data_IF_644282302262
#
_entry.id   IF_644282302262
#
_cell.length_a   1.000
_cell.length_b   1.000
_cell.length_c   1.000
_cell.angle_alpha   90.00
_cell.angle_beta   90.00
_cell.angle_gamma   90.00
#
_symmetry.space_group_name_H-M   'P 1'
#
loop_
_entity.id
_entity.type
_entity.pdbx_description
1 polymer ?
#
# COMPACT_ATOMS: atom_id res chain seq x y z
N UNK A 1 0.90 -33.27 18.37
CA UNK A 1 0.15 -32.26 18.43
C UNK A 1 -0.84 -31.91 17.48
N UNK A 2 -2.09 -32.28 17.60
CA UNK A 2 -3.01 -31.69 16.17
C UNK A 2 -3.32 -30.75 16.05
N UNK A 3 -3.82 -29.85 14.83
CA UNK A 3 -4.53 -28.58 14.93
C UNK A 3 -5.33 -28.35 15.92
N UNK A 4 -5.97 -28.77 16.56
CA UNK A 4 -7.32 -28.96 17.41
C UNK A 4 -6.51 -28.16 18.83
N UNK A 5 -5.80 -29.35 19.48
CA UNK A 5 -4.85 -28.96 20.18
C UNK A 5 -4.11 -27.72 20.61
N UNK A 6 -3.54 -27.19 19.23
CA UNK A 6 -2.45 -26.15 19.12
C UNK A 6 -3.67 -24.81 19.09
N UNK A 7 -4.52 -24.92 18.36
CA UNK A 7 -5.57 -23.82 18.70
C UNK A 7 -6.00 -23.68 20.34
N UNK A 8 -6.02 -24.47 20.83
CA UNK A 8 -6.82 -24.47 21.94
C UNK A 8 -5.76 -23.89 22.78
N UNK A 9 -4.32 -24.46 22.95
CA UNK A 9 -3.25 -23.49 23.92
C UNK A 9 -3.13 -22.14 23.11
N UNK A 10 -3.15 -21.89 21.72
CA UNK A 10 -3.12 -20.41 21.34
C UNK A 10 -4.10 -19.60 21.77
N UNK A 11 -4.97 -19.99 21.82
CA UNK A 11 -6.09 -19.11 22.23
C UNK A 11 -6.19 -19.00 24.01
N UNK A 12 -5.66 -19.50 24.77
CA UNK A 12 -5.36 -20.02 25.89
C UNK A 12 -3.92 -18.41 26.76
N UNK A 13 -3.68 -18.16 25.26
CA UNK A 13 -2.60 -17.15 25.65
C UNK A 13 -2.89 -15.75 25.24
N UNK A 14 -2.54 -15.16 26.61
CA UNK A 14 -2.83 -13.37 26.33
C UNK A 14 -2.09 -12.64 25.43
N UNK A 15 -2.84 -12.51 24.62
CA UNK A 15 -2.09 -11.70 23.42
C UNK A 15 -3.00 -10.76 22.92
N UNK A 16 -2.06 -9.49 22.88
CA UNK A 16 -3.13 -8.38 22.17
C UNK A 16 -3.44 -8.11 21.13
N UNK A 17 -4.42 -7.54 20.68
CA UNK A 17 -5.12 -7.72 19.38
C UNK A 17 -4.59 -6.78 18.77
N UNK A 18 -4.33 -6.88 17.15
CA UNK A 18 -3.77 -6.20 16.14
C UNK A 18 -1.84 -6.23 16.31
N UNK A 19 -1.32 -7.15 17.42
CA UNK A 19 -0.29 -7.37 17.56
C UNK A 19 0.93 -8.09 17.01
N UNK A 20 1.45 -8.29 16.87
CA UNK A 20 2.91 -9.53 16.86
C UNK A 20 3.58 -9.69 17.63
N UNK A 21 3.31 -10.86 18.34
CA UNK A 21 4.72 -10.69 19.70
C UNK A 21 5.27 -12.13 18.78
N UNK A 22 6.80 -12.06 19.94
CA UNK A 22 7.23 -13.79 20.18
C UNK A 22 7.76 -14.01 21.66
N UNK A 23 7.23 -15.23 21.89
CA UNK A 23 7.31 -15.93 23.24
C UNK A 23 8.02 -17.41 23.44
N UNK A 24 8.55 -17.78 24.34
CA UNK A 24 9.04 -19.05 24.23
C UNK A 24 8.08 -20.20 23.75
N UNK A 25 8.18 -21.36 22.74
CA UNK A 25 7.48 -21.87 22.62
C UNK A 25 6.24 -23.11 23.59
N UNK A 26 5.38 -22.55 23.84
CA UNK A 26 4.31 -24.35 24.42
C UNK A 26 4.50 -25.14 24.13
N UNK A 27 5.02 -25.52 23.11
CA UNK A 27 5.22 -26.95 22.08
C UNK A 27 6.14 -27.16 22.53
N UNK A 28 7.09 -26.49 22.22
CA UNK A 28 8.90 -27.55 22.35
C UNK A 28 9.77 -26.64 23.19
N UNK A 29 8.96 -25.98 24.28
CA UNK A 29 9.96 -25.16 25.26
C UNK A 29 10.80 -23.90 24.41
N UNK A 30 10.94 -24.00 23.21
CA UNK A 30 12.04 -23.02 22.18
C UNK A 30 11.76 -21.85 22.94
N UNK A 31 13.33 -21.46 23.73
CA UNK A 31 13.26 -19.62 24.21
C UNK A 31 13.09 -18.76 22.90
N UNK A 32 12.05 -17.99 22.91
CA UNK A 32 11.31 -17.09 21.76
C UNK A 32 11.61 -17.13 20.49
N UNK A 33 10.88 -18.85 20.32
CA UNK A 33 11.15 -19.21 18.71
C UNK A 33 9.14 -19.37 18.38
N UNK A 34 8.78 -18.79 19.30
CA UNK A 34 7.14 -19.10 19.27
C UNK A 34 6.45 -17.44 18.71
N UNK A 35 5.98 -17.28 17.37
CA UNK A 35 5.52 -16.69 17.10
C UNK A 35 4.07 -16.28 16.92
N UNK A 36 3.14 -15.43 17.25
CA UNK A 36 1.75 -15.34 16.84
C UNK A 36 1.37 -13.75 16.81
N UNK A 37 0.34 -13.68 15.84
CA UNK A 37 -0.04 -12.50 15.16
C UNK A 37 -1.30 -12.69 14.86
N UNK A 38 -1.71 -11.60 15.33
CA UNK A 38 -3.49 -11.38 15.86
C UNK A 38 -3.63 -10.66 15.15
N UNK A 39 -3.11 -9.75 13.69
CA UNK A 39 -3.08 -8.83 13.12
C UNK A 39 -4.46 -9.43 11.89
N UNK A 40 -5.63 -8.13 11.57
CA UNK A 40 -6.58 -8.11 10.78
C UNK A 40 -7.20 -9.44 11.55
N UNK A 41 -7.86 -9.30 12.75
CA UNK A 41 -8.57 -10.44 13.75
C UNK A 41 -8.25 -11.66 13.35
N UNK A 42 -7.01 -12.12 12.42
CA UNK A 42 -6.52 -13.30 11.68
C UNK A 42 -5.61 -13.81 13.75
N UNK A 43 -6.06 -15.17 13.51
CA UNK A 43 -4.96 -16.00 14.93
C UNK A 43 -4.19 -16.68 14.05
N UNK A 44 -2.51 -16.45 13.63
CA UNK A 44 -1.59 -17.00 13.68
C UNK A 44 -0.31 -17.46 14.05
N UNK A 45 -0.23 -18.54 14.09
CA UNK A 45 0.70 -18.79 14.94
C UNK A 45 2.17 -19.65 14.20
N UNK A 46 3.19 -20.02 14.46
CA UNK A 46 4.49 -20.31 13.93
C UNK A 46 5.89 -20.66 15.34
N UNK A 47 6.31 -21.70 14.94
CA UNK A 47 7.92 -21.77 15.62
C UNK A 47 8.48 -21.97 14.94
N UNK A 48 9.76 -21.16 14.96
CA UNK A 48 10.96 -21.26 14.21
C UNK A 48 11.98 -21.86 14.74
N UNK A 49 11.72 -23.02 15.71
CA UNK A 49 12.55 -23.89 15.81
C UNK A 49 12.88 -24.90 15.45
N UNK A 50 13.93 -25.78 14.96
CA UNK A 50 14.18 -26.63 13.19
C UNK A 50 13.01 -27.94 14.11
N UNK A 51 12.89 -28.52 15.27
CA UNK A 51 12.18 -29.50 15.47
C UNK A 51 10.81 -29.54 15.71
N UNK A 52 10.41 -28.84 15.65
CA UNK A 52 8.98 -27.90 16.27
C UNK A 52 8.02 -27.95 14.97
N UNK A 53 7.01 -28.79 14.88
CA UNK A 53 5.99 -28.41 14.08
C UNK A 53 4.90 -27.19 14.23
N UNK A 54 4.71 -26.70 15.20
CA UNK A 54 4.08 -26.19 15.75
C UNK A 54 3.78 -24.82 14.91
N UNK A 55 2.11 -24.70 14.06
CA UNK A 55 1.97 -23.75 12.97
C UNK A 55 0.38 -23.92 12.98
N UNK A 56 -0.42 -22.84 12.61
CA UNK A 56 -1.65 -22.77 11.72
C UNK A 56 -1.71 -21.44 12.03
N UNK A 57 -3.45 -21.22 11.49
CA UNK A 57 -4.30 -20.05 11.40
C UNK A 57 -5.49 -20.25 11.82
N UNK A 58 -6.19 -19.41 12.19
CA UNK A 58 -7.50 -19.40 12.47
C UNK A 58 -8.19 -17.80 11.46
N UNK A 59 -8.54 -17.97 10.93
CA UNK A 59 -9.47 -16.92 10.61
C UNK A 59 -10.46 -16.59 11.50
N UNK A 60 -10.33 -15.38 11.82
CA UNK A 60 -11.49 -14.41 12.74
C UNK A 60 -12.86 -14.82 12.00
N UNK A 61 -13.24 -14.40 12.46
CA UNK A 61 -14.90 -14.12 12.09
C UNK A 61 -14.87 -12.83 11.98
N UNK A 62 -15.43 -12.25 10.74
CA UNK A 62 -15.34 -10.65 10.55
C UNK A 62 -16.78 -10.06 10.46
N UNK A 63 -17.44 -9.72 11.94
CA UNK A 63 -18.38 -9.76 12.68
C UNK A 63 -18.92 -8.07 12.17
N UNK A 64 -19.59 -7.54 12.31
CA UNK A 64 -20.23 -5.97 12.20
C UNK A 64 -19.58 -5.06 13.12
N UNK A 65 -19.04 -5.75 14.58
CA UNK A 65 -17.99 -5.08 15.32
C UNK A 65 -16.63 -4.71 14.90
N UNK A 66 -16.30 -5.84 14.15
CA UNK A 66 -15.06 -5.93 13.54
C UNK A 66 -14.76 -4.55 12.43
N UNK A 67 -16.03 -4.83 11.56
CA UNK A 67 -16.19 -4.00 10.40
C UNK A 67 -16.18 -2.48 11.05
N UNK A 68 -16.91 -2.33 12.35
CA UNK A 68 -17.33 -0.98 12.78
C UNK A 68 -16.20 -0.64 13.71
N UNK A 69 -15.18 -1.43 13.90
CA UNK A 69 -13.98 -0.86 15.04
C UNK A 69 -13.01 -0.68 13.43
N UNK A 70 -12.80 -1.31 12.55
CA UNK A 70 -11.97 -0.73 11.41
C UNK A 70 -12.27 0.29 10.18
N UNK A 71 -13.82 0.86 10.54
CA UNK A 71 -14.34 1.92 10.04
C UNK A 71 -14.46 3.10 10.92
N UNK A 72 -15.07 2.70 12.24
CA UNK A 72 -15.11 3.96 13.01
C UNK A 72 -14.14 3.84 14.31
N UNK A 73 -13.36 2.72 14.68
CA UNK A 73 -12.39 2.50 15.28
C UNK A 73 -11.21 3.71 14.64
N UNK A 74 -10.82 3.83 13.75
CA UNK A 74 -10.20 4.81 12.96
C UNK A 74 -10.50 6.88 12.99
N UNK A 75 -11.75 6.55 13.77
CA UNK A 75 -11.99 8.00 14.44
C UNK A 75 -10.62 8.52 15.71
N UNK A 76 -10.71 7.34 16.26
CA UNK A 76 -9.25 7.18 17.15
C UNK A 76 -7.75 6.78 16.64
N UNK A 77 -7.60 6.53 15.84
CA UNK A 77 -6.67 6.26 14.95
C UNK A 77 -6.08 7.86 14.18
N UNK A 78 -6.44 8.58 14.82
CA UNK A 78 -5.63 10.12 14.31
C UNK A 78 -4.09 9.54 15.04
N UNK A 79 -3.44 8.54 14.28
CA UNK A 79 -1.88 8.89 14.20
C UNK A 79 -1.72 10.28 14.10
N UNK A 80 -1.56 10.43 14.80
CA UNK A 80 -0.53 11.95 15.05
C UNK A 80 -0.04 11.85 14.06
N UNK A 81 -0.87 12.70 12.98
CA UNK A 81 0.08 13.48 11.32
C UNK A 81 1.06 13.97 11.76
N UNK A 82 2.19 13.41 11.98
CA UNK A 82 3.73 14.04 12.49
C UNK A 82 4.16 14.41 11.25
N UNK A 83 4.36 15.67 11.28
CA UNK A 83 4.52 16.40 9.85
C UNK A 83 6.43 15.80 9.33
N UNK A 84 6.46 15.12 8.21
CA UNK A 84 7.51 14.65 7.72
C UNK A 84 8.64 15.90 7.97
N UNK A 85 10.10 15.96 8.48
CA UNK A 85 10.85 16.73 8.15
C UNK A 85 11.43 16.84 7.21
N UNK A 86 11.39 17.58 5.95
CA UNK A 86 11.88 17.52 4.56
C UNK A 86 13.55 17.72 5.29
N UNK A 87 14.02 16.86 4.69
CA UNK A 87 15.74 16.70 4.80
C UNK A 87 15.94 17.79 4.13
N UNK A 88 17.42 18.34 4.47
CA UNK A 88 18.09 19.35 3.84
C UNK A 88 18.84 18.98 2.61
N UNK A 89 18.56 17.59 2.35
CA UNK A 89 19.12 17.33 1.17
C UNK A 89 18.30 17.03 -0.07
N UNK A 90 17.03 17.26 0.09
CA UNK A 90 15.88 17.51 -0.63
C UNK A 90 15.83 18.73 -1.86
N UNK A 91 16.42 18.79 -2.64
CA UNK A 91 16.60 20.24 -3.45
C UNK A 91 15.19 20.00 -4.45
N UNK A 92 15.47 21.24 -5.21
CA UNK A 92 14.27 21.40 -6.35
C UNK A 92 14.61 20.23 -7.15
N UNK A 93 13.51 19.62 -7.80
CA UNK A 93 13.65 18.84 -9.16
C UNK A 93 14.56 19.61 -10.32
N UNK A 94 14.18 20.44 -10.42
CA UNK A 94 15.55 21.25 -11.45
C UNK A 94 16.79 21.57 -10.82
N UNK A 95 17.11 21.07 -10.23
CA UNK A 95 18.26 21.13 -9.62
C UNK A 95 19.13 20.00 -10.33
N UNK A 96 18.35 19.07 -11.04
CA UNK A 96 18.75 17.96 -11.93
C UNK A 96 18.28 17.27 -12.57
N UNK A 97 18.93 17.67 -14.26
CA UNK A 97 18.48 17.19 -15.69
C UNK A 97 18.00 16.04 -15.64
N UNK A 98 19.25 15.00 -15.24
CA UNK A 98 18.49 13.30 -15.02
C UNK A 98 17.31 13.03 -14.47
N UNK A 99 17.09 13.47 -13.04
CA UNK A 99 15.80 13.52 -12.20
C UNK A 99 14.56 13.96 -13.59
N UNK A 100 14.61 15.73 -13.76
CA UNK A 100 13.61 15.57 -14.40
C UNK A 100 13.70 14.98 -15.49
N UNK A 101 13.91 14.41 -16.42
CA UNK A 101 14.16 13.56 -17.52
C UNK A 101 13.99 12.28 -16.99
N UNK A 102 13.92 11.96 -15.95
CA UNK A 102 13.70 10.27 -15.68
C UNK A 102 12.33 10.42 -15.20
N UNK A 103 11.34 12.31 -14.57
CA UNK A 103 9.78 11.85 -14.79
C UNK A 103 9.33 11.81 -16.30
N UNK A 104 9.65 12.83 -16.93
CA UNK A 104 9.41 13.03 -18.11
C UNK A 104 8.92 11.88 -18.41
N UNK A 105 10.34 10.66 -18.62
CA UNK A 105 10.11 9.63 -19.62
C UNK A 105 9.12 8.27 -18.74
N UNK A 106 8.43 8.63 -17.31
CA UNK A 106 8.02 7.93 -16.98
C UNK A 106 6.22 8.59 -16.55
N UNK A 107 5.90 9.41 -17.20
CA UNK A 107 4.26 10.78 -17.01
C UNK A 107 4.16 11.40 -16.38
N UNK A 108 5.08 11.66 -15.67
CA UNK A 108 4.96 12.27 -13.91
C UNK A 108 4.88 13.92 -13.96
N UNK A 109 5.48 14.27 -14.95
CA UNK A 109 5.40 15.66 -15.70
C UNK A 109 4.58 16.70 -15.46
N UNK A 110 3.32 15.62 -16.26
CA UNK A 110 2.09 16.42 -16.27
C UNK A 110 1.56 16.63 -14.83
N UNK A 111 1.50 15.69 -13.80
CA UNK A 111 1.03 15.76 -12.90
C UNK A 111 2.04 16.83 -11.79
N UNK A 112 2.72 17.24 -11.93
CA UNK A 112 3.52 18.45 -11.35
C UNK A 112 2.94 19.36 -12.22
N UNK A 113 3.25 19.95 -13.29
CA UNK A 113 2.50 20.91 -13.77
C UNK A 113 1.31 21.37 -13.49
N UNK A 114 0.41 20.36 -12.98
CA UNK A 114 -1.13 20.98 -12.24
C UNK A 114 -1.28 20.78 -11.25
N UNK A 115 0.26 20.70 -10.37
CA UNK A 115 0.01 20.73 -9.13
C UNK A 115 -0.37 19.59 -8.20
N UNK A 116 -0.97 18.22 -8.74
CA UNK A 116 -1.15 17.26 -8.21
C UNK A 116 -0.12 16.38 -7.33
N UNK A 117 1.40 16.33 -8.15
CA UNK A 117 1.80 15.89 -7.16
C UNK A 117 3.17 16.82 -7.13
N UNK A 118 3.85 16.99 -5.86
CA UNK A 118 5.31 17.22 -5.81
C UNK A 118 6.56 16.36 -5.38
N UNK A 119 7.63 16.69 -6.07
CA UNK A 119 8.60 16.32 -6.47
C UNK A 119 9.79 17.05 -5.75
N UNK A 120 10.86 16.15 -5.38
CA UNK A 120 12.38 16.44 -5.08
C UNK A 120 13.09 15.78 -5.27
N UNK A 121 14.49 16.33 -5.54
CA UNK A 121 15.50 15.50 -5.66
C UNK A 121 16.68 15.34 -4.60
N UNK A 122 16.72 14.19 -4.40
CA UNK A 122 17.76 13.84 -2.96
C UNK A 122 19.21 13.81 -3.29
N UNK A 123 19.79 15.17 -3.42
CA UNK A 123 20.84 15.06 -3.56
C UNK A 123 22.12 13.95 -2.79
N UNK A 124 22.19 13.77 -1.83
CA UNK A 124 22.80 12.74 -0.79
C UNK A 124 22.75 11.10 -1.59
N UNK A 125 21.21 10.67 -2.20
CA UNK A 125 21.19 9.53 -2.46
C UNK A 125 20.93 9.64 -4.26
N UNK A 126 21.13 10.15 -4.81
CA UNK A 126 20.78 10.31 -5.82
C UNK A 126 19.16 9.46 -6.48
N UNK A 127 18.32 10.17 -5.67
CA UNK A 127 17.19 9.94 -5.98
C UNK A 127 15.87 10.91 -6.63
N UNK A 128 15.19 10.31 -7.35
CA UNK A 128 13.59 11.37 -7.13
C UNK A 128 12.57 11.27 -6.66
N UNK A 129 12.44 12.26 -5.59
CA UNK A 129 11.30 11.81 -4.43
C UNK A 129 9.85 12.10 -4.72
N UNK A 130 9.01 11.64 -4.14
CA UNK A 130 7.74 11.63 -4.86
C UNK A 130 7.15 12.53 -3.05
N UNK A 131 6.68 13.39 -2.22
CA UNK A 131 6.22 13.87 -1.60
C UNK A 131 4.92 13.08 -0.50
N UNK A 132 4.79 12.62 0.34
CA UNK A 132 3.40 11.95 0.23
C UNK A 132 2.50 12.98 1.13
N UNK A 133 1.87 13.36 0.48
CA UNK A 133 0.41 14.33 1.73
C UNK A 133 -0.61 13.22 2.15
N UNK A 134 -0.68 13.72 3.67
CA UNK A 134 -2.35 13.17 4.25
C UNK A 134 -3.10 13.85 3.43
N UNK A 135 -4.17 13.08 2.92
CA UNK A 135 -5.51 13.15 2.48
C UNK A 135 -6.29 14.09 3.49
N UNK A 136 -6.40 14.02 4.78
CA UNK A 136 -7.00 14.94 5.62
C UNK A 136 -6.62 16.00 6.36
N UNK A 137 -5.38 15.78 6.66
CA UNK A 137 -4.98 16.89 6.94
C UNK A 137 -3.72 18.00 5.82
N UNK A 138 -3.70 17.63 4.60
CA UNK A 138 -2.41 18.02 3.62
C UNK A 138 -1.03 17.92 3.79
N UNK A 139 -0.55 17.93 5.06
CA UNK A 139 0.86 17.89 5.82
C UNK A 139 1.23 16.56 4.76
N UNK A 140 2.56 16.64 4.79
CA UNK A 140 3.18 15.72 4.25
C UNK A 140 3.70 15.08 5.17
N UNK A 141 4.12 13.98 5.16
CA UNK A 141 4.13 12.75 6.14
C UNK A 141 5.05 12.00 5.74
N UNK A 142 5.52 11.77 4.55
CA UNK A 142 6.34 11.04 4.12
C UNK A 142 7.14 11.44 3.14
N UNK A 143 7.96 10.10 2.25
CA UNK A 143 8.59 10.45 0.69
C UNK A 143 8.56 9.16 0.39
N UNK A 144 9.02 9.32 -0.99
CA UNK A 144 8.90 7.70 -1.70
C UNK A 144 10.31 7.83 -2.82
N UNK A 145 12.03 7.71 -2.43
CA UNK A 145 12.65 7.97 -3.31
C UNK A 145 12.94 6.69 -4.60
N UNK A 146 13.15 7.04 -5.39
CA UNK A 146 13.18 6.03 -6.78
C UNK A 146 14.81 6.54 -7.01
N UNK A 147 15.95 5.38 -7.38
CA UNK A 147 17.33 5.92 -7.32
C UNK A 147 17.14 5.84 -8.62
N UNK A 148 18.31 6.95 -9.67
CA UNK A 148 18.27 7.28 -10.81
C UNK A 148 19.45 6.16 -11.68
N UNK A 149 20.55 5.69 -10.66
CA UNK A 149 20.74 4.61 -11.02
C UNK A 149 20.32 2.99 -10.65
N UNK A 150 20.72 2.24 -12.25
CA UNK A 150 20.39 1.03 -12.04
C UNK A 150 20.60 0.36 -10.96
N UNK A 151 22.05 0.54 -10.38
CA UNK A 151 22.76 -0.17 -9.96
C UNK A 151 22.73 -0.02 -7.93
N UNK A 152 21.91 1.51 -7.69
CA UNK A 152 21.83 1.68 -6.77
C UNK A 152 20.36 0.37 -5.77
N UNK A 153 20.72 0.52 -4.84
CA UNK A 153 19.97 -0.48 -3.99
C UNK A 153 19.36 0.04 -2.55
N UNK A 154 17.89 -0.09 -2.12
CA UNK A 154 17.12 -0.80 -2.54
C UNK A 154 16.55 0.36 -3.95
N UNK A 155 16.17 -0.10 -4.91
CA UNK A 155 15.60 0.93 -5.96
C UNK A 155 14.27 2.23 -5.89
N UNK A 156 13.29 1.23 -4.88
CA UNK A 156 12.51 2.05 -3.91
C UNK A 156 12.72 2.22 -2.63
N UNK A 157 12.85 3.78 -2.09
CA UNK A 157 13.38 3.99 -0.75
C UNK A 157 12.03 4.42 -0.13
N UNK A 158 11.63 4.48 1.02
CA UNK A 158 10.57 5.36 2.08
C UNK A 158 11.31 5.80 3.07
N UNK A 159 10.89 7.04 2.81
CA UNK A 159 11.37 8.29 4.14
C UNK A 159 9.84 8.63 4.78
N UNK A 160 9.53 8.46 6.05
CA UNK A 160 8.72 8.59 7.47
C UNK A 160 8.00 7.39 7.47
N UNK A 161 6.41 8.08 7.03
CA UNK A 161 5.44 7.07 7.07
C UNK A 161 4.64 6.65 6.02
N UNK A 162 5.04 4.88 6.32
CA UNK A 162 4.54 3.55 5.47
C UNK A 162 3.16 3.03 5.25
N UNK A 163 2.29 3.96 5.98
CA UNK A 163 1.42 3.30 6.29
C UNK A 163 0.32 4.82 5.36
N UNK A 164 0.69 5.56 4.48
CA UNK A 164 0.23 6.85 4.13
C UNK A 164 0.25 6.13 2.24
N UNK A 165 -0.51 5.95 1.38
CA UNK A 165 -0.41 5.85 0.21
C UNK A 165 0.24 6.77 -0.23
N UNK A 166 0.86 7.11 -1.59
CA UNK A 166 1.00 8.27 -2.58
C UNK A 166 -0.49 8.20 -3.25
N UNK A 167 -1.46 9.81 -3.06
CA UNK A 167 -1.86 10.16 -4.05
C UNK A 167 -1.89 10.97 -4.95
N UNK A 168 -2.25 10.93 -6.73
CA UNK A 168 -2.07 11.69 -7.19
C UNK A 168 -3.58 12.41 -8.29
N UNK A 169 -3.72 12.82 -8.11
CA UNK A 169 -5.33 13.42 -8.36
C UNK A 169 -6.34 13.71 -7.50
N UNK A 170 -7.36 14.39 -8.34
CA UNK A 170 -8.95 14.55 -7.36
C UNK A 170 -9.89 14.02 -7.69
N UNK A 171 -10.16 12.80 -8.57
CA UNK A 171 -11.53 12.39 -9.17
C UNK A 171 -12.37 11.80 -8.11
N UNK A 172 -13.16 11.54 -8.00
CA UNK A 172 -14.14 10.52 -7.40
C UNK A 172 -14.01 9.03 -7.64
N UNK A 173 -13.82 9.16 -8.88
CA UNK A 173 -12.81 7.48 -9.02
C UNK A 173 -11.62 7.02 -8.78
N UNK A 174 -10.94 5.95 -8.37
CA UNK A 174 -9.66 6.16 -8.04
C UNK A 174 -8.70 4.72 -8.83
N UNK A 175 -7.80 4.44 -9.05
CA UNK A 175 -7.00 3.61 -9.12
C UNK A 175 -5.71 3.39 -8.76
N UNK A 176 -5.84 1.66 -7.70
CA UNK A 176 -4.87 1.49 -7.09
C UNK A 176 -3.92 0.70 -8.03
N UNK A 177 -2.32 1.06 -7.97
CA UNK A 177 -1.28 0.91 -8.49
C UNK A 177 -0.16 0.75 -7.75
N UNK A 178 1.01 -0.25 -8.70
CA UNK A 178 2.14 -0.11 -7.48
C UNK A 178 3.14 0.92 -7.29
N UNK A 179 3.13 1.55 -8.01
CA UNK A 179 3.70 2.88 -8.26
C UNK A 179 3.60 3.81 -8.37
N UNK A 180 4.38 4.74 -7.71
CA UNK A 180 3.85 6.69 -7.72
C UNK A 180 4.16 7.37 -9.30
N UNK A 181 4.71 6.44 -10.44
CA UNK A 181 4.66 7.53 -11.51
C UNK A 181 3.41 6.40 -12.59
N UNK A 182 2.79 5.62 -11.66
CA UNK A 182 1.93 4.90 -12.54
C UNK A 182 0.91 6.06 -11.85
N UNK A 183 0.66 6.06 -10.76
CA UNK A 183 -0.45 7.22 -10.20
C UNK A 183 -0.88 8.64 -10.56
N UNK A 184 0.56 9.02 -10.93
CA UNK A 184 1.02 10.44 -11.94
C UNK A 184 0.50 10.30 -12.90
N UNK A 185 1.17 9.35 -14.32
CA UNK A 185 0.10 9.00 -15.14
C UNK A 185 -1.03 8.82 -15.27
N UNK A 186 -2.03 8.35 -14.55
CA UNK A 186 -3.88 7.96 -14.65
C UNK A 186 -4.28 9.87 -13.22
N UNK A 187 -3.37 10.83 -13.37
CA UNK A 187 -3.86 11.97 -12.51
C UNK A 187 -4.83 12.80 -13.28
N UNK A 188 -4.88 12.38 -14.43
CA UNK A 188 -5.72 13.99 -16.08
C UNK A 188 -7.20 12.61 -15.71
N UNK A 189 -7.09 11.50 -15.48
CA UNK A 189 -8.38 10.59 -15.40
C UNK A 189 -9.12 10.36 -14.72
N UNK A 190 -8.03 9.96 -13.43
CA UNK A 190 -8.66 9.16 -12.28
C UNK A 190 -7.59 9.80 -11.51
N UNK A 191 -7.95 9.48 -9.78
CA UNK A 191 -7.25 9.37 -8.84
C UNK A 191 -6.34 8.17 -8.89
N UNK A 192 -5.08 8.09 -9.41
CA UNK A 192 -3.87 7.68 -8.55
C UNK A 192 -3.77 7.05 -7.69
N UNK A 193 -3.33 6.12 -6.62
CA UNK A 193 -2.99 5.72 -5.71
C UNK A 193 -2.23 4.21 -5.36
N UNK A 194 -0.89 5.26 -4.98
CA UNK A 194 0.19 3.84 -4.95
C UNK A 194 0.45 3.38 -3.75
N UNK A 195 0.52 2.06 -4.04
CA UNK A 195 0.43 1.21 -2.63
C UNK A 195 2.18 0.68 -2.08
N UNK A 196 2.80 1.29 -2.62
CA UNK A 196 4.20 0.94 -3.04
C UNK A 196 4.63 -0.33 -2.55
N UNK A 197 3.87 -1.41 -3.55
CA UNK A 197 4.11 -2.80 -3.44
C UNK A 197 2.62 -3.61 -3.99
N UNK A 198 2.59 -5.11 -3.72
CA UNK A 198 1.39 -5.85 -4.11
C UNK A 198 0.56 -6.42 -3.33
N UNK A 199 0.39 -5.11 -1.93
CA UNK A 199 0.23 -5.75 -1.06
C UNK A 199 -0.85 -4.42 -0.13
N UNK A 200 -2.27 -4.52 0.08
CA UNK A 200 -2.54 -3.73 0.36
C UNK A 200 -2.48 -3.34 1.73
N UNK A 201 -2.31 -2.15 2.96
CA UNK A 201 -2.54 -2.59 4.33
C UNK A 201 -3.51 -2.06 4.61
N UNK A 202 -4.18 -2.27 6.59
CA UNK A 202 -5.27 -2.06 6.80
C UNK A 202 -5.71 -0.43 6.79
N UNK A 203 -4.45 0.08 7.41
CA UNK A 203 -4.48 1.74 6.78
C UNK A 203 -4.70 2.07 5.89
N UNK A 204 -4.36 1.53 4.48
CA UNK A 204 -4.72 2.01 3.44
C UNK A 204 -5.84 2.28 2.78
N UNK A 205 -6.32 1.46 3.69
CA UNK A 205 -8.44 1.13 3.15
C UNK A 205 -8.71 2.30 3.44
N UNK A 206 -8.44 2.84 5.09
CA UNK A 206 -9.29 4.32 5.19
C UNK A 206 -9.08 5.24 4.48
N UNK A 207 -7.66 5.39 3.33
CA UNK A 207 -8.08 6.55 1.92
C UNK A 207 -8.36 6.19 0.73
N UNK A 208 -9.16 5.16 1.49
CA UNK A 208 -9.72 4.57 -0.28
C UNK A 208 -11.51 4.58 -0.26
N UNK A 209 -11.79 4.97 1.27
CA UNK A 209 -13.32 5.00 1.44
C UNK A 209 -14.18 6.12 0.91
N UNK A 210 -13.42 7.38 0.84
CA UNK A 210 -14.16 8.12 -0.22
C UNK A 210 -14.31 8.17 -1.90
N UNK A 211 -13.61 7.30 -2.37
CA UNK A 211 -13.54 6.36 -3.78
C UNK A 211 -15.44 6.04 -3.70
N UNK A 212 -15.94 6.34 -5.03
CA UNK A 212 -17.22 6.05 -5.30
C UNK A 212 -17.01 4.22 -6.59
N UNK A 213 -15.59 4.56 -7.27
CA UNK A 213 -14.91 3.24 -7.52
C UNK A 213 -14.17 3.00 -7.94
N UNK A 214 -13.66 1.46 -7.32
CA UNK A 214 -11.56 1.80 -7.23
C UNK A 214 -11.46 0.41 -8.14
N UNK A 215 -10.60 0.89 -9.30
CA UNK A 215 -9.84 0.00 -9.91
C UNK A 215 -8.30 -0.57 -9.32
N UNK A 216 -8.17 -1.67 -9.36
CA UNK A 216 -7.08 -2.28 -9.20
C UNK A 216 -5.80 -2.31 -10.63
N UNK A 217 -5.33 -1.86 -10.70
CA UNK A 217 -4.06 -2.15 -11.80
C UNK A 217 -2.98 -2.28 -11.68
N UNK A 218 -2.52 -2.99 -10.90
CA UNK A 218 -0.80 -3.79 -10.84
C UNK A 218 -0.04 -4.36 -11.46
N UNK A 219 1.22 -4.61 -11.76
CA UNK A 219 1.61 -4.84 -12.34
C UNK A 219 1.27 -6.06 -12.85
N UNK A 220 2.05 -6.59 -14.28
CA UNK A 220 1.00 -7.96 -14.89
C UNK A 220 1.34 -9.25 -14.32
N UNK A 221 2.58 -9.17 -13.42
CA UNK A 221 3.33 -10.36 -12.75
C UNK A 221 2.54 -10.61 -11.15
N UNK A 222 1.78 -9.44 -10.87
CA UNK A 222 1.26 -9.09 -9.69
C UNK A 222 -1.00 -9.40 -10.06
N UNK A 223 -0.86 -9.80 -11.32
CA UNK A 223 -2.09 -9.95 -11.75
C UNK A 223 -3.14 -11.10 -10.77
N UNK A 224 -2.81 -11.93 -10.17
CA UNK A 224 -3.39 -12.88 -9.05
C UNK A 224 -3.57 -11.76 -7.61
N UNK A 225 -2.75 -11.07 -7.64
CA UNK A 225 -2.66 -10.73 -6.23
C UNK A 225 -3.79 -9.44 -6.29
N UNK A 226 -3.64 -8.81 -7.59
CA UNK A 226 -4.88 -8.31 -7.92
C UNK A 226 -6.20 -8.11 -7.60
N UNK A 227 -6.53 -9.44 -7.62
CA UNK A 227 -7.99 -10.23 -7.64
C UNK A 227 -7.71 -10.70 -6.30
N UNK A 228 -7.25 -11.46 -5.29
CA UNK A 228 -6.81 -11.11 -4.37
C UNK A 228 -7.51 -9.86 -3.34
N UNK A 229 -6.75 -8.96 -3.81
CA UNK A 229 -6.72 -7.49 -2.77
C UNK A 229 -8.25 -6.95 -3.52
N UNK A 230 -9.00 -7.49 -4.21
CA UNK A 230 -10.30 -7.34 -4.71
C UNK A 230 -11.10 -8.06 -3.81
N UNK A 231 -11.00 -9.03 -3.61
CA UNK A 231 -11.67 -9.89 -2.94
C UNK A 231 -11.82 -9.47 -1.47
N UNK A 232 -10.11 -9.31 -1.29
CA UNK A 232 -10.35 -8.80 0.43
C UNK A 232 -10.75 -7.12 0.71
N UNK A 233 -10.93 -6.27 -0.23
CA UNK A 233 -11.75 -5.15 -0.31
C UNK A 233 -13.29 -5.40 -0.03
N UNK A 234 -13.54 -5.87 -1.69
CA UNK A 234 -14.93 -6.79 -1.21
C UNK A 234 -15.26 -6.80 0.45
N UNK A 235 -14.78 -7.98 0.93
CA UNK A 235 -14.81 -8.37 2.31
C UNK A 235 -15.39 -7.24 3.24
N UNK A 236 -14.37 -6.28 2.99
CA UNK A 236 -14.24 -5.15 3.70
C UNK A 236 -15.15 -4.12 3.70
N UNK A 237 -16.30 -4.11 2.76
CA UNK A 237 -17.27 -3.57 2.61
C UNK A 237 -17.21 -2.30 1.14
N UNK A 238 -16.28 -2.47 0.78
CA UNK A 238 -15.95 -1.75 -0.59
C UNK A 238 -16.95 -2.37 -1.40
N UNK A 239 -18.00 -1.43 -2.61
CA UNK A 239 -18.97 -2.25 -3.39
C UNK A 239 -18.43 -2.52 -5.16
N UNK A 240 -17.81 -1.82 -4.72
CA UNK A 240 -17.53 -1.16 -6.28
C UNK A 240 -15.88 -1.21 -6.75
N UNK A 241 -15.55 -2.42 -7.01
CA UNK A 241 -14.05 -2.78 -7.12
C UNK A 241 -14.38 -3.36 -8.54
N UNK A 242 -13.12 -2.70 -9.64
CA UNK A 242 -12.87 -3.44 -10.78
C UNK A 242 -11.16 -4.22 -10.73
N UNK A 243 -11.04 -5.29 -11.11
CA UNK A 243 -9.64 -5.41 -11.56
C UNK A 243 -9.50 -4.98 -12.90
N UNK A 244 -8.79 -4.14 -13.32
CA UNK A 244 -8.46 -4.32 -14.83
C UNK A 244 -7.01 -4.63 -14.95
N UNK A 245 -6.36 -5.75 -15.59
CA UNK A 245 -5.43 -6.13 -15.89
C UNK A 245 -4.79 -5.50 -17.12
N UNK A 246 -3.44 -5.15 -17.29
CA UNK A 246 -2.96 -4.57 -18.22
C UNK A 246 -1.87 -5.26 -18.99
N UNK A 247 -1.27 -4.89 -19.68
CA UNK A 247 0.20 -5.66 -21.05
C UNK A 247 0.94 -5.19 -19.86
N UNK A 248 0.94 -3.72 -20.01
CA UNK A 248 2.19 -2.71 -19.32
C UNK A 248 1.80 -1.71 -18.01
N UNK A 249 2.49 -1.32 -17.41
CA UNK A 249 2.72 -0.67 -16.40
C UNK A 249 1.80 0.96 -16.70
N UNK A 250 0.76 1.44 -16.03
CA UNK A 250 0.14 2.56 -16.38
C UNK A 250 0.88 3.94 -16.69
N UNK A 251 2.22 3.92 -16.25
CA UNK A 251 3.19 4.93 -16.43
C UNK A 251 3.67 5.02 -17.84
N UNK A 252 3.65 4.21 -18.88
CA UNK A 252 3.61 3.54 -19.84
C UNK A 252 2.72 4.70 -20.96
N UNK A 253 1.57 4.08 -20.71
CA UNK A 253 0.12 4.73 -21.52
C UNK A 253 -0.04 6.12 -21.55
N UNK A 254 -0.54 6.74 -22.54
CA UNK A 254 -1.01 8.17 -22.76
C UNK A 254 -2.39 8.84 -22.34
N UNK A 255 -2.79 9.73 -22.06
CA UNK A 255 -3.96 10.02 -20.95
C UNK A 255 -5.18 9.59 -21.96
N UNK A 256 -5.61 9.31 -23.45
CA UNK A 256 -6.61 9.11 -24.17
C UNK A 256 -6.37 7.38 -23.97
N UNK A 257 -5.60 6.65 -24.36
CA UNK A 257 -5.62 5.40 -23.72
C UNK A 257 -5.95 5.12 -22.03
N UNK A 258 -5.02 6.00 -21.48
CA UNK A 258 -6.10 5.47 -19.72
C UNK A 258 -7.30 5.66 -20.40
N UNK A 259 -8.15 7.17 -20.73
CA UNK A 259 -9.37 6.92 -20.71
C UNK A 259 -9.99 5.63 -20.89
N UNK A 260 -9.66 5.60 -22.48
CA UNK A 260 -9.95 3.89 -23.11
C UNK A 260 -10.21 3.02 -22.28
N UNK A 261 -9.08 2.69 -21.55
CA UNK A 261 -9.18 1.52 -20.67
C UNK A 261 -10.04 1.76 -19.60
N UNK A 262 -10.57 2.91 -18.69
CA UNK A 262 -11.10 3.09 -18.13
C UNK A 262 -12.50 3.60 -18.21
N UNK A 263 -12.49 4.21 -18.63
CA UNK A 263 -14.29 4.63 -19.27
C UNK A 263 -14.81 4.35 -20.76
N UNK A 264 -14.05 3.65 -21.58
CA UNK A 264 -14.81 3.39 -22.62
C UNK A 264 -15.59 1.79 -22.52
N UNK A 265 -16.52 1.46 -22.71
CA UNK A 265 -17.12 0.75 -22.57
C UNK A 265 -17.59 0.21 -23.93
N UNK A 266 -16.29 -0.29 -24.35
CA UNK A 266 -16.45 -1.60 -25.38
C UNK A 266 -17.05 -2.64 -24.68
N UNK A 267 -18.25 -3.08 -24.89
CA UNK A 267 -19.32 -4.22 -24.68
C UNK A 267 -18.41 -5.33 -25.10
N UNK A 268 -17.78 -6.30 -24.18
CA UNK A 268 -17.42 -7.50 -24.01
C UNK A 268 -19.40 -8.28 -24.47
N UNK A 269 -19.41 -8.09 -25.77
CA UNK A 269 -20.32 -9.20 -26.23
C UNK A 269 -19.70 -10.47 -25.83
#
# INVERSE_FOLDING_TARGET
>A
MNYKQQLAVVEGLFIPPDSQIRLDCPFCSGKNTFSVDTTENNLNWYCFHASCSAKGRKQGEKDMQYVERVFHGNKKLHIEDKEFPIPDSFQSIYSNEKAMRWLSNNNCWESWSWGRADFKYDVKQDRVVFLIKNRYSHKIVGAVGRALNKNDYPKWYMYGNKDVPFKCGECNDAVIVEDCPSACAVSNVLTGIAIMGTKLKALHKSHLQPYKNLYICLDRDATTKAYDMAKDLRSSGFENIIVKPLEDDLKYYNTEQIREIFYDRKTND
#
